data_IF_342424974852
#
_entry.id   IF_342424974852
#
_cell.length_a   1.000
_cell.length_b   1.000
_cell.length_c   1.000
_cell.angle_alpha   90.00
_cell.angle_beta   90.00
_cell.angle_gamma   90.00
#
_symmetry.space_group_name_H-M   'P 1'
#
loop_
_entity.id
_entity.type
_entity.pdbx_description
1 polymer ?
#
# COMPACT_ATOMS: atom_id res chain seq x y z
N UNK A 1 5.54 -38.03 39.10
CA UNK A 1 5.68 -38.84 38.22
C UNK A 1 4.26 -38.45 37.25
N UNK A 2 3.23 -39.05 37.99
CA UNK A 2 2.08 -39.02 37.61
C UNK A 2 1.58 -37.21 37.36
N UNK A 3 1.64 -36.75 38.40
CA UNK A 3 1.32 -35.29 37.74
C UNK A 3 1.90 -34.39 36.92
N UNK A 4 3.70 -34.98 36.85
CA UNK A 4 4.18 -33.86 35.91
C UNK A 4 3.56 -34.26 33.98
N UNK A 5 3.37 -35.44 33.96
CA UNK A 5 2.43 -36.26 32.85
C UNK A 5 1.04 -35.35 32.63
N UNK A 6 0.45 -35.65 33.31
CA UNK A 6 -0.62 -34.83 33.69
C UNK A 6 -0.53 -32.87 33.37
N UNK A 7 0.56 -32.19 33.58
CA UNK A 7 0.72 -31.03 33.91
C UNK A 7 1.24 -30.43 32.07
N UNK A 8 2.36 -31.75 31.85
CA UNK A 8 2.71 -31.40 30.26
C UNK A 8 1.99 -32.16 29.52
N UNK A 9 1.02 -32.85 29.83
CA UNK A 9 -0.59 -33.05 28.72
C UNK A 9 -1.31 -31.65 28.52
N UNK A 10 -1.74 -31.06 30.00
CA UNK A 10 -2.52 -29.90 29.41
C UNK A 10 -1.36 -28.86 29.18
N UNK A 11 -0.07 -28.59 29.54
CA UNK A 11 0.61 -27.55 28.72
C UNK A 11 0.76 -27.98 27.06
N UNK A 12 0.89 -28.81 26.59
CA UNK A 12 0.62 -29.07 25.52
C UNK A 12 -0.54 -28.90 24.67
N UNK A 13 -1.76 -29.24 25.21
CA UNK A 13 -3.17 -28.85 24.68
C UNK A 13 -3.12 -26.75 25.03
N UNK A 14 -2.74 -26.48 25.59
CA UNK A 14 -2.94 -25.15 25.66
C UNK A 14 -1.94 -24.72 24.09
N UNK A 15 -0.47 -25.20 24.30
CA UNK A 15 0.47 -24.41 23.11
C UNK A 15 -0.41 -25.07 21.55
N UNK A 16 -1.01 -26.02 21.48
CA UNK A 16 -1.80 -26.31 20.57
C UNK A 16 -2.78 -25.34 20.03
N UNK A 17 -3.91 -25.14 20.98
CA UNK A 17 -4.91 -24.11 20.91
C UNK A 17 -4.28 -22.46 20.55
N UNK A 18 -2.92 -22.28 20.72
CA UNK A 18 -2.81 -21.14 20.80
C UNK A 18 -2.26 -20.79 19.39
N UNK A 19 -1.54 -21.91 19.01
CA UNK A 19 -1.01 -22.55 17.68
C UNK A 19 -2.33 -22.45 16.53
N UNK A 20 -3.37 -22.75 16.97
CA UNK A 20 -4.33 -22.89 15.86
C UNK A 20 -4.92 -21.42 15.59
N UNK A 21 -5.35 -20.67 17.15
CA UNK A 21 -5.94 -19.66 16.96
C UNK A 21 -4.82 -18.40 15.89
N UNK A 22 -3.40 -18.93 15.81
CA UNK A 22 -2.56 -17.95 15.63
C UNK A 22 -2.48 -18.15 14.16
N UNK A 23 -2.37 -19.45 13.67
CA UNK A 23 -2.80 -19.88 12.53
C UNK A 23 -3.76 -19.38 11.81
N UNK A 24 -5.17 -19.75 12.46
CA UNK A 24 -6.31 -18.78 11.84
C UNK A 24 -6.54 -17.29 11.81
N UNK A 25 -5.55 -16.36 12.48
CA UNK A 25 -5.18 -15.10 12.43
C UNK A 25 -4.26 -14.80 11.15
N UNK A 26 -3.45 -15.73 10.86
CA UNK A 26 -2.85 -15.50 9.61
C UNK A 26 -3.74 -15.91 8.58
N UNK A 27 -4.65 -16.58 8.83
CA UNK A 27 -5.00 -16.99 7.22
C UNK A 27 -5.93 -16.04 7.25
N UNK A 28 -7.01 -15.58 8.36
CA UNK A 28 -7.54 -14.16 7.57
C UNK A 28 -6.89 -13.20 7.97
N UNK A 29 -5.99 -13.04 7.97
CA UNK A 29 -4.65 -11.76 7.66
C UNK A 29 -4.71 -11.53 5.60
N UNK A 30 -4.25 -12.70 5.67
CA UNK A 30 -3.80 -12.98 4.01
C UNK A 30 -5.28 -13.23 3.11
N UNK A 31 -6.08 -13.76 3.83
CA UNK A 31 -6.58 -13.22 2.73
C UNK A 31 -7.76 -12.14 2.80
N UNK A 32 -7.70 -11.09 3.79
CA UNK A 32 -8.04 -9.89 3.97
C UNK A 32 -6.94 -8.79 2.75
N UNK A 33 -5.75 -9.25 2.81
CA UNK A 33 -4.45 -8.77 2.06
C UNK A 33 -5.34 -9.13 0.90
N UNK A 34 -5.38 -9.90 0.46
CA UNK A 34 -5.58 -10.96 -0.89
C UNK A 34 -7.09 -9.87 -1.64
N UNK A 35 -7.85 -9.45 -0.80
CA UNK A 35 -9.06 -9.02 -1.27
C UNK A 35 -8.62 -7.47 -1.72
N UNK A 36 -7.91 -6.62 -0.21
CA UNK A 36 -7.97 -5.60 -0.29
C UNK A 36 -6.78 -4.44 -0.85
N UNK A 37 -5.72 -5.42 -0.81
CA UNK A 37 -4.47 -4.77 -1.29
C UNK A 37 -4.75 -4.37 -2.64
N UNK A 38 -5.11 -5.06 -3.75
CA UNK A 38 -4.96 -4.72 -5.08
C UNK A 38 -6.06 -3.61 -5.63
N UNK A 39 -6.88 -2.65 -4.03
CA UNK A 39 -7.57 -1.98 -4.15
C UNK A 39 -7.16 -0.75 -3.32
N UNK A 40 -5.96 -0.84 -2.34
CA UNK A 40 -5.40 0.53 -1.90
C UNK A 40 -5.01 1.56 -3.05
N UNK A 41 -5.07 2.77 -2.29
CA UNK A 41 -4.56 3.29 -2.80
C UNK A 41 -3.17 3.69 -3.68
N UNK A 42 -2.49 2.94 -3.19
CA UNK A 42 -0.77 2.58 -3.19
C UNK A 42 -0.51 1.99 -4.45
N UNK A 43 -1.43 0.82 -4.68
CA UNK A 43 -1.11 -0.25 -5.58
C UNK A 43 -2.24 0.14 -7.05
N UNK A 44 -3.15 1.03 -6.92
CA UNK A 44 -3.73 1.76 -8.17
C UNK A 44 -2.87 3.16 -8.43
N UNK A 45 -2.26 4.12 -7.48
CA UNK A 45 -1.79 5.16 -8.05
C UNK A 45 -0.34 4.26 -8.82
N UNK A 46 0.26 3.29 -8.41
CA UNK A 46 1.38 2.30 -8.97
C UNK A 46 0.89 1.81 -10.49
N UNK A 47 -0.08 1.19 -11.19
CA UNK A 47 -0.85 0.77 -11.63
C UNK A 47 -0.91 1.88 -12.91
N UNK A 48 -1.58 2.87 -12.07
CA UNK A 48 -1.68 3.69 -13.41
C UNK A 48 -0.48 4.66 -13.69
N UNK A 49 0.65 4.82 -12.89
CA UNK A 49 1.68 5.19 -12.68
C UNK A 49 2.46 4.76 -14.25
N UNK A 50 2.01 3.02 -14.33
CA UNK A 50 2.88 2.73 -15.45
C UNK A 50 2.16 1.90 -16.62
N UNK A 51 0.74 2.88 -16.71
CA UNK A 51 0.36 2.58 -18.23
C UNK A 51 0.49 3.82 -18.76
N UNK A 52 0.56 4.90 -18.86
CA UNK A 52 1.22 5.67 -19.79
C UNK A 52 2.78 6.42 -19.28
N UNK A 53 3.06 7.19 -20.22
CA UNK A 53 4.02 8.61 -19.42
C UNK A 53 3.38 9.72 -19.43
N UNK A 54 4.15 10.16 -18.22
CA UNK A 54 3.23 11.64 -17.70
C UNK A 54 4.66 12.86 -17.85
N UNK A 55 4.29 13.74 -17.97
CA UNK A 55 4.87 14.81 -18.11
C UNK A 55 5.25 15.55 -16.55
N UNK A 56 4.46 15.46 -15.58
CA UNK A 56 4.12 16.18 -14.35
C UNK A 56 3.35 15.08 -13.34
N UNK A 57 4.11 15.00 -11.82
CA UNK A 57 4.13 14.30 -11.00
C UNK A 57 3.20 15.09 -9.75
N UNK A 58 1.71 15.17 -9.36
CA UNK A 58 1.49 15.58 -8.06
C UNK A 58 1.93 14.49 -7.42
N UNK A 59 2.79 15.56 -5.77
CA UNK A 59 2.41 14.34 -4.85
C UNK A 59 2.63 15.35 -3.76
N UNK A 60 1.83 14.81 -2.60
CA UNK A 60 1.32 15.40 -1.44
C UNK A 60 0.48 14.56 -0.70
N UNK A 61 -0.38 15.31 0.11
CA UNK A 61 -1.24 15.11 1.52
C UNK A 61 -2.68 14.95 0.78
N UNK A 62 -3.68 14.62 1.65
CA UNK A 62 -5.16 14.43 1.27
C UNK A 62 -5.64 15.63 0.33
N UNK A 63 -5.16 16.85 0.72
CA UNK A 63 -5.31 18.50 0.37
C UNK A 63 -4.64 18.16 -1.35
N UNK A 64 -3.94 17.60 -1.64
CA UNK A 64 -3.38 17.71 -2.86
C UNK A 64 -4.11 16.57 -3.63
N UNK A 65 -4.45 15.36 -3.18
CA UNK A 65 -5.65 14.34 -3.78
C UNK A 65 -7.10 14.86 -4.18
N UNK A 66 -7.22 15.86 -3.48
CA UNK A 66 -8.65 15.98 -3.51
C UNK A 66 -8.98 17.56 -4.48
N UNK A 67 -7.93 17.99 -4.21
CA UNK A 67 -7.27 19.55 -4.70
C UNK A 67 -7.04 19.63 -5.99
N UNK A 68 -6.63 18.48 -6.93
CA UNK A 68 -6.02 18.60 -7.99
C UNK A 68 -6.66 17.22 -8.69
N UNK A 69 -7.03 18.07 -10.29
CA UNK A 69 -7.81 16.99 -11.01
C UNK A 69 -6.36 17.42 -12.20
N UNK A 70 -5.93 16.24 -12.01
CA UNK A 70 -4.97 16.14 -13.40
C UNK A 70 -5.92 16.64 -14.87
N UNK A 71 -6.90 16.30 -15.14
CA UNK A 71 -7.51 16.38 -16.65
C UNK A 71 -7.52 17.74 -16.25
N UNK A 72 -8.28 18.23 -15.89
CA UNK A 72 -7.79 19.77 -15.75
C UNK A 72 -6.64 20.26 -15.92
N UNK A 73 -6.17 20.28 -15.10
CA UNK A 73 -4.65 20.39 -15.35
C UNK A 73 -3.86 19.92 -16.50
N UNK A 74 -4.07 18.92 -17.34
CA UNK A 74 -3.96 18.86 -18.58
C UNK A 74 -4.67 19.61 -19.75
N UNK A 75 -5.85 19.85 -19.39
CA UNK A 75 -6.84 20.68 -20.52
C UNK A 75 -6.16 22.45 -20.37
N UNK A 76 -5.96 22.65 -19.14
CA UNK A 76 -4.67 24.04 -19.43
C UNK A 76 -3.35 24.04 -19.90
N UNK A 77 -2.81 22.72 -19.24
CA UNK A 77 -1.32 23.41 -19.62
C UNK A 77 -0.91 22.50 -20.55
N UNK A 78 -1.68 21.60 -21.33
CA UNK A 78 -1.22 20.57 -22.27
C UNK A 78 -0.52 19.37 -22.01
N UNK A 79 0.04 19.12 -20.24
CA UNK A 79 1.01 18.78 -19.99
C UNK A 79 0.05 17.41 -19.14
N UNK A 80 0.29 16.20 -19.76
CA UNK A 80 -0.60 14.76 -18.74
C UNK A 80 0.27 14.90 -17.53
N UNK A 81 -0.53 14.99 -16.45
CA UNK A 81 0.02 13.95 -14.69
C UNK A 81 -1.17 13.06 -14.56
N UNK A 82 -0.20 13.11 -13.14
CA UNK A 82 -0.65 11.82 -12.24
C UNK A 82 -0.52 12.53 -10.81
N UNK A 83 -1.77 12.06 -10.33
CA UNK A 83 -1.57 12.58 -9.02
C UNK A 83 -1.74 11.36 -7.77
N UNK A 84 -0.42 11.01 -7.75
CA UNK A 84 0.08 10.28 -6.11
C UNK A 84 0.04 10.65 -5.05
N UNK A 85 -0.74 11.99 -5.13
CA UNK A 85 -1.29 11.97 -3.35
C UNK A 85 -1.72 11.55 -2.47
N UNK A 86 -1.60 11.04 -1.07
CA UNK A 86 -2.26 10.03 -0.59
C UNK A 86 -2.54 10.96 0.89
N UNK A 87 -3.60 10.47 1.71
CA UNK A 87 -4.06 11.13 2.66
C UNK A 87 -3.35 10.50 3.92
N UNK A 88 -2.92 11.30 4.67
CA UNK A 88 -1.74 10.95 6.18
C UNK A 88 -0.74 10.62 5.56
N UNK A 89 -0.25 10.95 4.50
CA UNK A 89 0.88 10.72 4.06
C UNK A 89 2.51 10.42 5.12
N UNK A 90 3.36 9.43 4.86
CA UNK A 90 4.45 9.76 5.56
C UNK A 90 5.61 9.94 4.34
N UNK A 91 6.74 10.61 4.57
CA UNK A 91 7.79 10.90 3.40
C UNK A 91 8.36 9.59 2.89
N UNK A 92 8.47 9.04 3.34
CA UNK A 92 8.59 7.32 2.74
C UNK A 92 7.83 6.65 1.51
N UNK A 93 6.92 7.69 1.98
CA UNK A 93 5.93 7.04 0.50
C UNK A 93 5.68 7.77 -0.64
N UNK A 94 6.27 9.00 -0.20
CA UNK A 94 6.50 10.33 -1.47
C UNK A 94 7.78 9.86 -2.33
N UNK A 95 8.77 9.68 -1.03
CA UNK A 95 10.30 9.16 -1.63
C UNK A 95 10.21 7.95 -2.44
N UNK A 96 9.15 6.81 -2.33
CA UNK A 96 8.95 5.49 -3.12
C UNK A 96 8.37 5.75 -4.05
N UNK A 97 7.46 6.34 -4.27
CA UNK A 97 6.41 6.86 -5.30
C UNK A 97 7.52 7.27 -6.55
N UNK A 98 8.06 9.02 -5.78
CA UNK A 98 8.59 9.32 -7.34
C UNK A 98 10.06 8.51 -7.66
N UNK A 99 10.72 7.74 -6.66
CA UNK A 99 11.63 6.78 -7.26
C UNK A 99 11.14 6.03 -7.72
N UNK A 100 10.05 5.18 -7.95
CA UNK A 100 9.11 4.53 -9.29
C UNK A 100 9.18 5.34 -10.03
N UNK A 101 8.55 6.74 -10.13
CA UNK A 101 8.47 7.41 -11.39
C UNK A 101 9.59 7.66 -11.99
N UNK A 102 10.21 8.23 -11.71
CA UNK A 102 11.97 8.50 -12.24
C UNK A 102 12.49 7.21 -12.68
N UNK A 103 12.07 5.72 -11.62
CA UNK A 103 12.53 4.39 -12.99
C UNK A 103 11.95 4.36 -13.64
N UNK A 104 10.73 4.49 -14.10
CA UNK A 104 9.86 4.08 -15.17
C UNK A 104 9.96 5.03 -15.98
N UNK A 105 10.16 6.93 -15.84
CA UNK A 105 10.28 8.09 -17.33
C UNK A 105 11.09 8.80 -16.45
N UNK A 106 12.44 8.81 -17.59
CA UNK A 106 13.79 9.49 -17.16
C UNK A 106 12.88 11.34 -17.00
N UNK A 107 12.00 11.60 -17.81
CA UNK A 107 12.23 13.21 -17.65
C UNK A 107 10.08 13.65 -17.34
N UNK A 108 10.90 13.20 -15.89
CA UNK A 108 9.30 14.17 -15.15
C UNK A 108 9.68 14.80 -14.66
N UNK A 109 8.25 16.35 -14.27
CA UNK A 109 8.77 17.48 -14.08
C UNK A 109 8.08 17.30 -12.35
N UNK A 110 8.95 17.51 -11.23
CA UNK A 110 8.17 17.52 -10.32
C UNK A 110 7.40 18.79 -9.58
N UNK A 111 6.66 18.29 -8.97
CA UNK A 111 6.00 19.50 -8.12
C UNK A 111 5.18 19.11 -7.13
#
# INVERSE_FOLDING_TARGET
>A
MQQEDLFMRSFRKIIIRVAVVVLIFVIINQGLNFIFVPYSYVAVDYHNLKQKEYDILYVGTSHGKCGIDPAEAEAVSGKSGVNLCLGGEYPAYTYYMVKQACSIHLSLIHI
#
